data_IF_210627759808
#
_entry.id   IF_210627759808
#
_cell.length_a   1.000
_cell.length_b   1.000
_cell.length_c   1.000
_cell.angle_alpha   90.00
_cell.angle_beta   90.00
_cell.angle_gamma   90.00
#
_symmetry.space_group_name_H-M   'P 1'
#
loop_
_entity.id
_entity.type
_entity.pdbx_description
1 polymer ?
#
# COMPACT_ATOMS: atom_id res chain seq x y z
N UNK A 1 -27.74 -6.78 -11.30
CA UNK A 1 -27.73 -5.60 -10.82
C UNK A 1 -26.26 -4.83 -10.94
N UNK A 2 -26.23 -3.61 -11.33
CA UNK A 2 -24.33 -3.84 -12.18
C UNK A 2 -23.24 -3.34 -10.71
N UNK A 3 -22.10 -4.22 -10.86
CA UNK A 3 -21.67 -3.75 -10.40
C UNK A 3 -20.87 -2.60 -9.59
N UNK A 4 -20.57 -2.66 -8.84
CA UNK A 4 -20.09 -1.36 -7.97
C UNK A 4 -18.23 -1.54 -6.69
N UNK A 5 -17.79 -0.62 -7.25
CA UNK A 5 -16.53 -0.69 -6.12
C UNK A 5 -16.79 0.37 -5.65
N UNK A 6 -16.31 0.28 -4.38
CA UNK A 6 -16.27 1.24 -3.04
C UNK A 6 -14.77 1.57 -2.37
N UNK A 7 -14.30 3.32 -3.03
CA UNK A 7 -13.17 3.36 -2.26
C UNK A 7 -13.18 4.49 -1.34
N UNK A 8 -12.50 3.91 0.06
CA UNK A 8 -12.74 4.83 1.27
C UNK A 8 -11.55 5.51 1.49
N UNK A 9 -11.26 6.55 1.30
CA UNK A 9 -9.67 7.28 1.49
C UNK A 9 -9.64 7.67 3.06
N UNK A 10 -8.65 7.61 3.25
CA UNK A 10 -8.11 7.67 4.96
C UNK A 10 -6.90 8.79 4.82
N UNK A 11 -7.02 9.79 4.84
CA UNK A 11 -5.94 10.72 4.24
C UNK A 11 -4.66 10.98 5.90
N UNK A 12 -4.95 10.06 6.26
CA UNK A 12 -4.34 10.31 7.98
C UNK A 12 -2.62 9.30 7.44
N UNK A 13 -1.53 9.97 7.92
CA UNK A 13 -0.27 9.25 8.52
C UNK A 13 -0.08 9.68 10.02
N UNK A 14 0.77 8.83 10.64
CA UNK A 14 2.02 9.26 11.50
C UNK A 14 2.64 10.17 11.27
N UNK A 15 3.42 9.97 10.34
CA UNK A 15 4.71 10.83 9.88
C UNK A 15 4.24 10.56 7.92
N UNK A 16 4.57 11.68 7.61
CA UNK A 16 4.49 11.54 5.60
C UNK A 16 5.44 11.30 5.18
N UNK A 17 6.03 10.65 4.28
CA UNK A 17 7.59 10.03 3.96
C UNK A 17 7.96 11.12 2.64
N UNK A 18 9.02 11.12 2.50
CA UNK A 18 9.76 11.86 2.18
C UNK A 18 9.71 11.74 -0.15
N UNK A 19 9.23 10.97 -0.07
CA UNK A 19 9.04 10.85 -1.80
C UNK A 19 6.89 11.11 -1.62
N UNK A 20 6.61 10.90 -0.68
CA UNK A 20 4.88 10.54 -0.99
C UNK A 20 4.14 11.95 -1.64
N UNK A 21 3.99 12.06 -2.69
CA UNK A 21 2.62 13.00 -3.25
C UNK A 21 1.45 12.89 -2.63
N UNK A 22 0.89 11.81 -2.38
CA UNK A 22 -0.61 11.32 -1.57
C UNK A 22 -1.02 12.53 -1.03
N UNK A 23 -2.17 12.64 -1.19
CA UNK A 23 -3.40 13.23 -0.59
C UNK A 23 -3.43 12.86 1.32
N UNK A 24 -2.61 13.06 2.02
CA UNK A 24 -2.22 12.30 3.54
C UNK A 24 -1.35 13.56 4.47
N UNK A 25 -1.87 13.32 5.79
CA UNK A 25 -1.35 14.55 7.06
C UNK A 25 -1.18 13.97 8.08
N UNK A 26 -0.29 13.95 8.95
CA UNK A 26 -0.98 13.66 10.09
C UNK A 26 -2.11 14.94 11.12
N UNK A 27 -2.50 13.86 11.98
CA UNK A 27 -4.12 14.87 12.27
C UNK A 27 -3.90 14.12 13.78
N UNK A 28 -4.84 15.10 14.18
CA UNK A 28 -4.94 14.64 15.98
C UNK A 28 -6.51 13.44 15.71
N UNK A 29 -6.47 12.92 17.43
CA UNK A 29 -7.79 12.43 17.24
C UNK A 29 -9.12 12.71 16.48
N UNK A 30 -9.28 14.19 16.78
CA UNK A 30 -10.75 14.78 17.26
C UNK A 30 -10.94 15.06 15.26
N UNK A 31 -9.42 15.50 14.93
CA UNK A 31 -9.75 15.76 13.44
C UNK A 31 -9.99 14.09 12.75
N UNK A 32 -9.63 13.20 12.80
CA UNK A 32 -9.83 12.08 12.71
C UNK A 32 -11.26 11.58 12.69
N UNK A 33 -11.61 11.65 14.29
CA UNK A 33 -13.22 11.33 14.14
C UNK A 33 -13.79 12.19 13.52
N UNK A 34 -13.52 13.76 13.11
CA UNK A 34 -14.80 14.38 12.39
C UNK A 34 -15.17 14.08 11.17
N UNK A 35 -13.68 13.43 10.41
CA UNK A 35 -13.28 13.13 9.29
C UNK A 35 -14.15 11.77 8.63
N UNK A 36 -14.34 10.44 9.78
CA UNK A 36 -15.08 9.32 9.93
C UNK A 36 -16.17 9.70 10.02
N UNK A 37 -16.97 10.38 10.70
CA UNK A 37 -18.48 11.09 10.70
C UNK A 37 -18.86 11.82 9.11
N UNK A 38 -17.94 12.57 8.26
CA UNK A 38 -18.19 12.94 7.61
C UNK A 38 -18.47 11.67 6.26
N UNK A 39 -17.57 10.63 6.55
CA UNK A 39 -17.52 9.59 5.34
C UNK A 39 -18.94 8.61 5.79
N UNK A 40 -19.34 8.45 6.96
CA UNK A 40 -19.98 8.13 7.66
C UNK A 40 -21.88 8.55 6.97
N UNK A 41 -21.33 10.03 7.22
CA UNK A 41 -22.79 10.62 6.50
C UNK A 41 -23.16 10.90 5.05
N UNK A 42 -21.64 10.66 4.18
CA UNK A 42 -21.36 10.54 2.54
C UNK A 42 -22.09 9.30 2.75
N UNK A 43 -21.76 7.90 3.18
CA UNK A 43 -22.31 6.50 2.87
C UNK A 43 -24.38 6.86 2.99
N UNK A 44 -24.70 7.64 4.06
CA UNK A 44 -26.07 7.31 4.33
C UNK A 44 -26.44 8.31 3.57
N UNK A 45 -26.09 9.07 2.58
CA UNK A 45 -26.70 10.11 1.45
C UNK A 45 -26.59 9.70 0.29
N UNK A 46 -25.38 8.23 -0.18
CA UNK A 46 -24.96 7.85 -1.05
C UNK A 46 -26.05 6.36 -1.31
N UNK A 47 -25.98 5.60 0.12
CA UNK A 47 -26.62 4.26 -0.01
C UNK A 47 -27.62 4.38 -0.95
N UNK A 48 -29.33 4.92 -0.43
CA UNK A 48 -30.29 4.98 -1.53
C UNK A 48 -30.22 5.25 -3.03
N UNK A 49 -29.36 6.44 -3.26
CA UNK A 49 -28.72 6.17 -4.74
C UNK A 49 -28.16 5.14 -5.08
N UNK A 50 -27.63 4.21 -4.61
CA UNK A 50 -27.18 2.97 -5.22
C UNK A 50 -27.96 1.59 -5.23
N UNK A 51 -29.29 1.64 -4.87
CA UNK A 51 -30.27 0.51 -4.55
C UNK A 51 -29.83 -0.41 -5.72
N UNK A 52 -29.27 -0.10 -6.92
CA UNK A 52 -29.42 -0.52 -8.06
C UNK A 52 -28.36 -1.37 -8.17
N UNK A 53 -27.29 -1.43 -7.36
CA UNK A 53 -26.10 -1.70 -7.35
C UNK A 53 -25.52 -2.95 -6.74
N UNK A 54 -24.69 -3.43 -6.93
CA UNK A 54 -24.21 -4.72 -5.97
C UNK A 54 -22.39 -4.19 -5.51
N UNK A 55 -22.34 -3.92 -4.25
CA UNK A 55 -20.46 -4.36 -3.98
C UNK A 55 -19.64 -4.90 -4.07
N UNK A 56 -18.97 -5.34 -5.14
CA UNK A 56 -17.98 -6.43 -5.39
C UNK A 56 -17.00 -6.22 -4.79
N UNK A 57 -16.43 -5.10 -4.88
CA UNK A 57 -14.97 -5.04 -3.61
C UNK A 57 -14.99 -3.46 -2.97
N UNK A 58 -14.86 -3.18 -1.86
CA UNK A 58 -14.52 -2.02 -0.86
C UNK A 58 -13.03 -2.37 -1.22
N UNK A 59 -12.28 -0.91 -1.00
CA UNK A 59 -11.10 -0.23 -0.60
C UNK A 59 -10.62 0.33 0.13
N UNK A 60 -10.34 0.41 1.22
CA UNK A 60 -9.80 1.48 1.80
C UNK A 60 -7.97 1.59 2.18
N UNK A 61 -7.75 2.72 1.67
CA UNK A 61 -6.60 3.46 1.39
C UNK A 61 -6.38 4.83 1.35
N UNK A 62 -5.49 5.78 0.83
CA UNK A 62 -5.19 6.81 1.19
C UNK A 62 -3.67 7.38 1.62
N UNK A 63 -3.83 7.59 2.80
CA UNK A 63 -2.55 7.82 3.76
C UNK A 63 -1.99 6.85 4.41
N UNK A 64 -2.61 6.21 5.69
CA UNK A 64 -2.08 5.04 6.46
C UNK A 64 -3.82 4.58 6.71
N UNK A 65 -4.49 3.66 6.42
CA UNK A 65 -5.68 3.69 6.72
C UNK A 65 -5.37 2.43 8.73
N UNK A 66 -4.53 2.08 8.46
CA UNK A 66 -4.14 1.29 9.91
C UNK A 66 -3.63 2.09 10.92
N UNK A 67 -3.21 3.42 10.66
CA UNK A 67 -2.73 4.17 11.90
C UNK A 67 -4.45 5.04 12.87
N UNK A 68 -4.91 4.80 12.22
CA UNK A 68 -6.51 5.51 12.75
C UNK A 68 -6.94 4.03 13.99
N UNK A 69 -7.91 4.05 14.93
CA UNK A 69 -7.98 3.28 15.66
C UNK A 69 -9.38 2.73 15.35
N UNK A 70 -9.21 1.02 15.14
CA UNK A 70 -9.61 0.16 14.67
C UNK A 70 -11.12 -0.13 14.75
N UNK A 71 -11.54 0.62 15.91
CA UNK A 71 -13.33 0.86 16.37
C UNK A 71 -13.38 1.97 14.97
N UNK A 72 -12.73 2.73 14.00
CA UNK A 72 -13.00 3.46 13.28
C UNK A 72 -13.61 2.72 11.89
N UNK A 73 -12.60 2.15 12.17
CA UNK A 73 -12.35 0.93 10.51
C UNK A 73 -14.21 0.20 10.78
N UNK A 74 -14.06 -0.18 12.01
CA UNK A 74 -15.32 -0.76 12.46
C UNK A 74 -16.70 -0.38 12.28
N UNK A 75 -16.74 0.94 12.37
CA UNK A 75 -17.89 1.56 12.00
C UNK A 75 -18.13 1.83 10.69
N UNK A 76 -16.52 1.98 10.14
CA UNK A 76 -17.14 2.83 8.84
C UNK A 76 -17.43 1.36 8.02
N UNK A 77 -16.63 -0.18 8.31
CA UNK A 77 -17.49 -1.10 7.41
C UNK A 77 -18.87 -1.55 8.11
N UNK A 78 -19.26 -1.33 9.13
CA UNK A 78 -21.05 -1.38 9.83
C UNK A 78 -21.32 -0.68 8.45
N UNK A 79 -20.67 1.04 8.29
CA UNK A 79 -21.44 1.91 7.43
C UNK A 79 -21.65 1.50 6.15
N UNK A 80 -20.52 0.90 5.52
CA UNK A 80 -20.91 0.36 4.33
C UNK A 80 -21.61 -1.08 3.97
N UNK A 81 -21.80 -1.84 4.90
CA UNK A 81 -22.72 -2.84 4.94
C UNK A 81 -24.39 -2.44 5.28
N UNK A 82 -24.53 -1.73 6.20
CA UNK A 82 -26.01 -0.81 6.36
C UNK A 82 -26.67 0.08 5.11
N UNK A 83 -25.26 0.67 4.70
CA UNK A 83 -25.46 1.61 2.99
C UNK A 83 -26.00 0.39 1.91
N UNK A 84 -25.39 -0.28 1.81
CA UNK A 84 -24.53 -0.85 0.18
C UNK A 84 -25.12 -2.75 0.39
N UNK A 85 -25.33 -3.07 -0.88
CA UNK A 85 -25.42 -4.32 -0.97
C UNK A 85 -24.50 -4.84 -1.36
N UNK A 86 -23.80 -5.60 -0.32
CA UNK A 86 -22.02 -5.79 -0.65
C UNK A 86 -22.42 -7.45 -1.04
N UNK A 87 -21.70 -8.11 -1.59
CA UNK A 87 -21.55 -9.33 -2.23
C UNK A 87 -21.46 -9.92 -1.38
N UNK A 88 -21.46 -11.36 -0.73
CA UNK A 88 -20.80 -12.18 0.42
C UNK A 88 -19.32 -12.65 0.20
N UNK A 89 -19.14 -12.60 -1.14
CA UNK A 89 -17.80 -12.81 -2.05
C UNK A 89 -16.77 -11.54 -2.33
N UNK A 90 -17.23 -10.27 -1.91
CA UNK A 90 -16.82 -9.22 -2.15
C UNK A 90 -14.95 -8.85 -1.62
N UNK A 91 -14.32 -8.64 -2.55
CA UNK A 91 -12.72 -8.35 -1.88
C UNK A 91 -13.08 -7.11 -0.92
N UNK A 92 -12.31 -7.10 0.55
CA UNK A 92 -12.34 -6.14 1.29
C UNK A 92 -10.87 -5.60 1.78
N UNK A 93 -10.54 -4.82 1.01
CA UNK A 93 -9.04 -4.57 1.06
C UNK A 93 -8.74 -3.51 1.99
N UNK A 94 -7.72 -3.07 3.24
CA UNK A 94 -6.92 -2.38 3.96
C UNK A 94 -5.61 -1.77 3.39
N UNK A 95 -5.32 -0.83 3.19
CA UNK A 95 -3.73 -0.51 3.31
C UNK A 95 -3.12 -0.66 4.92
N UNK A 96 -2.02 -0.84 4.94
CA UNK A 96 -1.62 -0.91 6.28
C UNK A 96 -0.06 -0.70 5.94
N UNK A 97 0.99 0.13 7.47
CA UNK A 97 1.89 0.56 7.67
C UNK A 97 2.55 -0.40 8.18
N UNK A 98 3.98 -1.65 8.27
CA UNK A 98 4.39 -1.81 9.28
C UNK A 98 4.49 -1.38 10.40
N UNK A 99 4.38 -1.52 11.18
CA UNK A 99 4.46 -1.01 12.88
C UNK A 99 3.48 -0.09 13.03
N UNK A 100 1.84 -0.35 12.35
CA UNK A 100 1.10 -0.22 12.75
C UNK A 100 -0.12 -1.60 13.08
N UNK A 101 0.16 -2.37 13.13
CA UNK A 101 -0.53 -3.49 13.26
C UNK A 101 -0.03 -4.09 14.37
N UNK A 102 -1.55 -5.00 15.27
CA UNK A 102 -1.40 -5.27 16.41
C UNK A 102 -2.18 -6.65 16.06
N UNK A 103 -2.56 -7.59 16.72
CA UNK A 103 -3.44 -8.70 16.94
C UNK A 103 -4.48 -8.40 16.97
N UNK A 104 -4.98 -7.51 18.23
CA UNK A 104 -6.10 -6.69 18.51
C UNK A 104 -6.68 -6.35 16.67
N UNK A 105 -6.16 -5.25 16.40
CA UNK A 105 -6.81 -4.62 15.32
C UNK A 105 -6.73 -5.55 13.79
N UNK A 106 -5.94 -6.41 13.75
CA UNK A 106 -6.28 -7.44 12.75
C UNK A 106 -7.20 -8.51 12.93
N UNK A 107 -7.99 -8.56 14.34
CA UNK A 107 -8.66 -9.46 14.40
C UNK A 107 -9.95 -8.70 14.17
N UNK A 108 -9.93 -7.23 14.52
CA UNK A 108 -11.15 -6.37 14.47
C UNK A 108 -11.59 -6.54 12.72
N UNK A 109 -10.24 -6.36 11.98
CA UNK A 109 -10.39 -6.31 10.45
C UNK A 109 -10.71 -7.49 10.29
N UNK A 110 -10.54 -8.69 10.40
CA UNK A 110 -11.23 -10.23 10.31
C UNK A 110 -12.88 -10.32 10.42
N UNK A 111 -13.24 -9.41 11.41
CA UNK A 111 -14.58 -9.65 12.40
C UNK A 111 -15.68 -8.71 11.52
N UNK A 112 -15.07 -7.73 10.71
CA UNK A 112 -15.49 -6.34 10.14
C UNK A 112 -15.33 -6.90 9.20
N UNK A 113 -14.53 -7.95 8.06
CA UNK A 113 -15.24 -8.54 7.01
C UNK A 113 -13.49 -8.60 5.63
N UNK A 114 -12.89 -7.73 6.28
CA UNK A 114 -11.67 -7.38 5.30
C UNK A 114 -10.99 -8.75 5.24
N UNK A 115 -11.01 -8.77 3.91
CA UNK A 115 -10.68 -10.21 3.54
C UNK A 115 -9.27 -10.32 2.85
N UNK A 116 -8.17 -8.84 3.07
CA UNK A 116 -7.20 -8.70 2.13
C UNK A 116 -6.46 -7.11 2.55
N UNK A 117 -5.12 -7.24 2.63
CA UNK A 117 -4.22 -6.89 3.70
C UNK A 117 -3.39 -6.68 2.20
N UNK A 118 -2.98 -4.86 2.39
CA UNK A 118 -2.08 -4.61 1.29
C UNK A 118 -0.74 -3.61 2.11
N UNK A 119 0.18 -4.12 2.74
CA UNK A 119 1.90 -3.61 3.31
C UNK A 119 2.54 -3.26 2.63
N UNK A 120 2.96 -2.21 3.15
CA UNK A 120 3.64 -1.17 2.43
C UNK A 120 4.97 -0.80 3.31
N UNK A 121 5.78 -1.99 2.31
CA UNK A 121 7.18 -2.34 2.76
C UNK A 121 8.30 -1.74 2.47
N UNK A 122 8.19 -1.24 0.74
CA UNK A 122 9.24 -0.88 -0.25
C UNK A 122 10.53 -1.10 -0.31
N UNK A 123 11.34 -1.11 0.79
CA UNK A 123 12.07 -2.37 1.03
C UNK A 123 12.60 -3.06 2.05
N UNK A 124 13.24 -4.10 1.75
CA UNK A 124 13.78 -4.88 2.90
C UNK A 124 15.82 -4.67 3.55
N UNK A 125 15.76 -3.45 2.69
CA UNK A 125 17.20 -2.57 3.47
C UNK A 125 16.55 -1.55 4.08
N UNK A 126 17.06 -1.61 5.71
CA UNK A 126 17.07 -0.88 6.69
C UNK A 126 17.56 0.76 6.23
N UNK A 127 18.18 1.31 5.56
CA UNK A 127 19.30 1.75 5.05
C UNK A 127 18.43 2.40 4.00
N UNK A 128 17.54 2.14 3.12
CA UNK A 128 16.52 1.96 2.11
C UNK A 128 15.36 2.86 2.56
N UNK A 129 14.53 2.33 4.04
CA UNK A 129 13.46 2.97 4.47
C UNK A 129 13.72 3.66 4.82
N UNK A 130 15.09 4.27 5.70
CA UNK A 130 15.41 5.21 6.21
C UNK A 130 15.08 6.21 5.31
N UNK A 131 16.00 6.32 4.33
CA UNK A 131 16.23 7.62 2.94
C UNK A 131 14.70 7.90 2.66
N UNK A 132 13.70 7.05 2.60
CA UNK A 132 12.43 7.23 2.51
C UNK A 132 11.63 7.83 2.95
N UNK A 133 12.09 8.01 4.69
CA UNK A 133 11.38 8.66 6.06
C UNK A 133 10.35 7.63 6.30
N UNK A 134 10.60 6.47 6.25
CA UNK A 134 9.54 4.99 6.81
C UNK A 134 10.19 5.17 8.09
N UNK A 135 9.04 4.93 9.06
CA UNK A 135 9.52 4.85 10.32
C UNK A 135 9.58 3.16 11.12
N UNK A 136 9.36 2.42 10.22
CA UNK A 136 9.30 0.69 10.69
C UNK A 136 10.88 0.48 9.97
N UNK A 137 11.16 -0.46 10.30
CA UNK A 137 12.35 -1.71 9.75
C UNK A 137 11.86 -2.78 9.02
N UNK A 138 12.73 -3.60 8.22
CA UNK A 138 12.14 -4.75 7.51
C UNK A 138 11.81 -6.22 9.00
N UNK A 139 12.33 -5.62 10.04
CA UNK A 139 12.27 -6.52 11.23
C UNK A 139 11.08 -6.74 11.60
N UNK A 140 10.17 -5.83 11.83
CA UNK A 140 9.08 -5.24 12.20
C UNK A 140 7.96 -5.58 11.43
N UNK A 141 8.58 -5.25 9.66
CA UNK A 141 7.43 -5.86 8.74
C UNK A 141 7.64 -7.29 8.99
N UNK A 142 8.55 -8.17 8.80
CA UNK A 142 8.64 -9.37 9.10
C UNK A 142 7.60 -9.86 10.43
N UNK A 143 8.00 -9.21 11.32
CA UNK A 143 6.52 -9.98 12.37
C UNK A 143 5.08 -9.22 12.31
N UNK A 144 4.65 -8.24 11.57
CA UNK A 144 3.33 -7.77 11.93
C UNK A 144 3.17 -8.90 10.15
N UNK A 145 3.70 -9.22 9.36
CA UNK A 145 3.63 -10.30 8.23
C UNK A 145 3.50 -11.47 8.79
N UNK A 146 3.74 -12.03 9.72
CA UNK A 146 3.78 -13.57 9.82
C UNK A 146 2.50 -13.38 11.44
N UNK A 147 2.29 -12.09 11.84
CA UNK A 147 1.58 -11.68 13.01
C UNK A 147 0.15 -11.72 11.86
N UNK A 148 -0.43 -11.10 10.78
CA UNK A 148 -1.17 -11.41 10.11
C UNK A 148 -1.89 -12.72 9.39
N UNK A 149 -0.29 -13.21 8.76
CA UNK A 149 -0.50 -15.25 8.70
C UNK A 149 -1.28 -15.57 10.08
N UNK A 150 -0.75 -15.57 10.96
CA UNK A 150 -1.38 -16.09 12.29
C UNK A 150 -2.75 -15.56 12.62
N UNK A 151 -3.50 -14.56 12.42
CA UNK A 151 -4.34 -14.57 12.61
C UNK A 151 -4.93 -14.79 11.29
N UNK A 152 -4.91 -15.39 10.50
CA UNK A 152 -5.68 -16.24 9.64
C UNK A 152 -5.66 -15.27 8.14
N UNK A 153 -5.12 -13.98 7.94
CA UNK A 153 -5.43 -13.92 6.68
C UNK A 153 -4.39 -14.31 5.45
N UNK A 154 -5.28 -14.64 4.62
CA UNK A 154 -4.82 -15.53 3.56
C UNK A 154 -3.98 -14.81 2.19
N UNK A 155 -4.73 -13.24 2.46
CA UNK A 155 -4.43 -12.31 1.26
C UNK A 155 -3.56 -11.71 1.15
N UNK A 156 -2.91 -11.00 1.22
CA UNK A 156 -1.79 -10.52 1.22
C UNK A 156 -0.99 -9.67 0.83
N UNK A 157 -0.98 -8.39 0.18
CA UNK A 157 -0.07 -8.09 -0.90
C UNK A 157 1.11 -7.29 -0.02
N UNK A 158 2.39 -7.30 -0.93
CA UNK A 158 3.12 -6.34 -0.23
C UNK A 158 3.58 -5.47 -1.69
N UNK A 159 3.74 -4.00 -0.86
CA UNK A 159 4.28 -2.92 -2.13
C UNK A 159 5.45 -3.20 -1.70
N UNK A 160 6.44 -2.87 -2.98
CA UNK A 160 8.07 -3.08 -3.23
C UNK A 160 8.11 -1.70 -4.28
N UNK A 161 9.29 -0.85 -3.70
CA UNK A 161 9.88 0.17 -4.41
C UNK A 161 11.31 -0.40 -5.10
N UNK A 162 11.45 -0.18 -6.99
CA UNK A 162 12.72 0.14 -6.86
C UNK A 162 13.05 1.71 -7.75
N UNK A 163 14.87 1.66 -7.90
CA UNK A 163 14.83 3.14 -8.23
C UNK A 163 15.25 3.96 -7.25
N UNK A 164 15.50 3.62 -6.11
CA UNK A 164 15.48 4.28 -4.74
C UNK A 164 17.09 4.91 -5.01
N UNK A 165 17.20 6.25 -4.29
CA UNK A 165 18.12 6.88 -4.46
C UNK A 165 19.03 6.30 -3.88
N UNK A 166 20.56 6.00 -4.55
CA UNK A 166 21.42 4.74 -4.53
C UNK A 166 21.57 3.67 -4.41
N UNK A 167 20.46 3.35 -4.73
CA UNK A 167 19.87 2.05 -5.04
C UNK A 167 20.57 0.72 -6.41
N UNK A 168 21.14 0.13 -5.67
CA UNK A 168 22.13 -1.19 -7.02
C UNK A 168 20.92 -1.84 -7.26
N UNK A 169 21.08 -2.67 -8.34
CA UNK A 169 19.93 -3.71 -8.69
C UNK A 169 20.85 -4.76 -7.74
N UNK A 170 21.55 -4.60 -7.20
CA UNK A 170 21.92 -6.16 -6.32
C UNK A 170 21.08 -5.94 -5.41
N UNK A 171 21.05 -4.69 -4.35
CA UNK A 171 20.21 -4.34 -3.28
C UNK A 171 18.27 -4.76 -3.56
N UNK A 172 17.79 -4.26 -4.80
CA UNK A 172 16.48 -3.94 -4.89
C UNK A 172 16.42 -5.58 -5.16
N UNK A 173 17.51 -6.68 -5.87
CA UNK A 173 17.46 -8.11 -6.34
C UNK A 173 17.27 -8.91 -4.56
N UNK A 174 18.01 -7.82 -3.67
CA UNK A 174 18.30 -8.42 -2.38
C UNK A 174 16.66 -8.40 -1.82
N UNK A 175 16.07 -6.99 -1.62
CA UNK A 175 14.56 -7.17 -1.56
C UNK A 175 13.63 -7.92 -1.87
N UNK A 176 14.02 -8.54 -3.51
CA UNK A 176 12.75 -8.95 -4.19
C UNK A 176 13.38 -10.80 -3.48
N UNK A 177 14.09 -11.21 -3.55
CA UNK A 177 14.52 -12.36 -2.95
C UNK A 177 13.72 -12.66 -1.52
N UNK A 178 14.07 -11.66 -0.44
CA UNK A 178 13.32 -11.60 0.70
C UNK A 178 12.50 -12.06 0.99
N UNK A 179 11.40 -11.27 -0.30
CA UNK A 179 10.09 -11.33 -0.02
C UNK A 179 9.58 -12.37 -0.97
N UNK A 180 10.07 -12.76 -1.76
CA UNK A 180 9.52 -13.79 -2.54
C UNK A 180 9.63 -14.98 -1.63
N UNK A 181 10.68 -15.63 -0.52
CA UNK A 181 10.76 -16.26 0.53
C UNK A 181 9.73 -16.11 1.81
N UNK A 182 8.50 -14.90 1.69
CA UNK A 182 7.60 -14.99 2.60
C UNK A 182 6.54 -15.73 2.02
N UNK A 183 6.51 -15.92 0.47
CA UNK A 183 5.64 -16.26 -0.14
C UNK A 183 4.07 -15.66 0.03
N UNK A 184 4.02 -14.17 -0.01
CA UNK A 184 2.89 -13.46 0.05
C UNK A 184 1.83 -13.86 -1.44
N UNK A 185 0.56 -13.35 -1.68
CA UNK A 185 -0.12 -13.75 -2.66
C UNK A 185 -0.08 -12.83 -3.22
N UNK A 186 0.32 -11.82 -3.28
CA UNK A 186 0.25 -10.81 -4.47
C UNK A 186 1.58 -9.59 -3.58
N UNK A 187 1.86 -9.02 -4.94
CA UNK A 187 3.42 -8.28 -4.87
C UNK A 187 3.15 -7.02 -5.78
N UNK A 188 3.47 -5.82 -5.34
CA UNK A 188 3.04 -4.42 -5.72
C UNK A 188 4.61 -3.86 -5.93
N UNK A 189 5.34 -4.06 -7.39
CA UNK A 189 6.18 -3.68 -7.33
C UNK A 189 6.61 -2.39 -8.75
N UNK A 190 6.96 -1.03 -7.99
CA UNK A 190 6.69 -0.28 -9.11
C UNK A 190 8.21 0.94 -8.67
N UNK A 191 8.13 1.67 -9.78
CA UNK A 191 9.80 2.90 -9.59
C UNK A 191 9.62 3.80 -8.57
N UNK A 192 9.93 4.11 -8.48
CA UNK A 192 10.18 5.54 -7.43
C UNK A 192 10.02 6.67 -8.17
N UNK A 193 8.67 7.44 -8.32
CA UNK A 193 8.51 8.64 -9.17
C UNK A 193 8.59 9.52 -8.22
N UNK A 194 9.80 10.78 -8.30
CA UNK A 194 10.03 12.06 -8.01
C UNK A 194 9.04 13.07 -8.04
N UNK A 195 7.76 13.63 -7.05
CA UNK A 195 6.76 14.26 -7.81
C UNK A 195 6.64 15.42 -7.60
N UNK A 196 7.00 16.41 -7.83
CA UNK A 196 6.87 18.20 -7.52
C UNK A 196 6.30 18.05 -6.15
N UNK A 197 6.78 19.13 -4.93
CA UNK A 197 5.71 19.14 -3.89
C UNK A 197 6.43 18.30 -2.81
N UNK A 198 7.33 17.54 -2.96
CA UNK A 198 8.05 16.52 -1.68
C UNK A 198 9.00 17.07 -1.74
N UNK A 199 9.64 16.47 -0.16
CA UNK A 199 10.86 16.31 -0.42
C UNK A 199 11.73 16.02 -0.69
N UNK A 200 11.58 14.96 -1.62
CA UNK A 200 12.90 14.21 -2.38
C UNK A 200 12.97 14.70 -4.10
N UNK A 201 11.71 15.60 -4.62
CA UNK A 201 12.06 16.49 -5.48
C UNK A 201 12.77 17.86 -5.33
N UNK A 202 12.91 18.18 -3.97
CA UNK A 202 13.98 19.44 -3.63
C UNK A 202 15.09 19.03 -3.52
N UNK A 203 15.42 17.75 -3.24
CA UNK A 203 16.75 17.00 -3.14
C UNK A 203 17.37 16.42 -4.53
N UNK A 204 16.42 15.83 -5.09
CA UNK A 204 16.47 15.45 -6.18
C UNK A 204 16.58 15.79 -7.92
N UNK A 205 15.77 16.78 -7.95
CA UNK A 205 15.48 18.01 -8.93
C UNK A 205 16.62 18.26 -10.27
N UNK A 206 17.67 18.25 -9.86
CA UNK A 206 19.20 17.97 -10.96
C UNK A 206 19.18 16.83 -11.40
N UNK A 207 18.90 16.04 -10.84
CA UNK A 207 19.39 14.38 -11.10
C UNK A 207 17.94 13.90 -12.08
N UNK A 208 17.10 14.86 -12.28
CA UNK A 208 15.74 14.36 -12.97
C UNK A 208 15.92 14.96 -14.21
N UNK A 209 16.35 16.48 -14.08
CA UNK A 209 16.86 17.24 -15.41
C UNK A 209 18.07 16.28 -16.04
N UNK A 210 18.96 15.63 -15.35
CA UNK A 210 19.75 14.61 -16.33
C UNK A 210 19.13 13.55 -16.55
N UNK A 211 18.01 12.75 -16.37
CA UNK A 211 17.65 11.91 -16.47
C UNK A 211 16.87 12.23 -17.54
N UNK A 212 16.39 13.04 -18.29
CA UNK A 212 15.61 13.91 -19.15
C UNK A 212 16.12 14.06 -19.88
N UNK A 213 17.66 14.47 -19.85
CA UNK A 213 18.60 14.80 -20.88
C UNK A 213 19.28 13.22 -21.27
N UNK A 214 19.21 12.60 -20.36
CA UNK A 214 19.89 11.28 -21.57
C UNK A 214 21.00 11.28 -20.71
N UNK A 215 21.50 12.14 -19.37
CA UNK A 215 23.01 12.46 -18.92
C UNK A 215 22.84 11.26 -17.20
N UNK A 216 23.83 11.10 -17.53
CA UNK A 216 24.33 10.24 -15.77
C UNK A 216 24.16 11.53 -14.68
N UNK A 217 23.29 10.37 -13.65
CA UNK A 217 22.99 10.76 -12.23
C UNK A 217 23.58 10.55 -11.14
N UNK A 218 23.62 11.42 -10.59
CA UNK A 218 24.62 11.35 -9.19
C UNK A 218 24.23 10.49 -8.24
N UNK A 219 22.32 10.63 -7.63
CA UNK A 219 21.72 9.93 -6.99
C UNK A 219 20.66 8.81 -7.02
N UNK A 220 19.89 9.34 -8.35
CA UNK A 220 19.12 8.40 -8.80
C UNK A 220 19.36 7.50 -9.52
N UNK A 221 18.72 6.23 -9.72
CA UNK A 221 19.38 5.22 -11.23
C UNK A 221 18.98 6.01 -12.61
N UNK A 222 19.78 5.46 -13.31
CA UNK A 222 19.33 6.09 -14.76
C UNK A 222 18.36 4.76 -15.59
N UNK A 223 17.98 5.31 -16.94
CA UNK A 223 16.70 4.42 -17.43
C UNK A 223 17.27 3.04 -17.52
N UNK A 224 18.50 2.89 -18.04
CA UNK A 224 18.77 1.33 -18.26
C UNK A 224 19.18 1.09 -16.87
N UNK A 225 19.32 1.37 -15.78
CA UNK A 225 19.31 0.72 -14.41
C UNK A 225 17.92 0.52 -14.15
N UNK A 226 17.24 1.59 -14.22
CA UNK A 226 15.76 1.57 -13.93
C UNK A 226 15.02 0.39 -15.09
N UNK A 227 15.22 -0.07 -16.18
CA UNK A 227 15.01 -1.19 -16.59
C UNK A 227 15.45 -2.72 -16.20
N UNK A 228 17.15 -2.46 -16.33
CA UNK A 228 17.44 -3.22 -15.71
C UNK A 228 16.73 -4.31 -14.24
N UNK A 229 16.46 -3.53 -13.58
CA UNK A 229 16.16 -3.52 -11.68
C UNK A 229 14.43 -4.06 -12.58
N UNK A 230 13.40 -3.43 -13.18
CA UNK A 230 12.20 -3.88 -13.63
C UNK A 230 12.53 -5.60 -14.25
N UNK A 231 13.36 -5.54 -15.13
CA UNK A 231 13.39 -6.99 -15.52
C UNK A 231 13.52 -7.91 -14.97
N UNK A 232 14.74 -7.35 -13.99
CA UNK A 232 15.50 -8.99 -12.84
C UNK A 232 14.20 -8.88 -12.00
N UNK A 233 13.48 -7.94 -11.42
CA UNK A 233 12.57 -8.52 -10.23
C UNK A 233 11.41 -9.13 -11.18
N UNK A 234 10.96 -8.70 -12.43
CA UNK A 234 9.85 -8.82 -13.08
C UNK A 234 10.02 -10.81 -12.98
N UNK A 235 11.03 -10.95 -13.65
CA UNK A 235 11.63 -12.22 -13.97
C UNK A 235 11.60 -13.63 -12.82
N UNK A 236 12.35 -12.61 -11.44
CA UNK A 236 12.53 -13.34 -10.49
C UNK A 236 10.85 -13.54 -9.66
N UNK A 237 10.07 -12.67 -10.11
CA UNK A 237 8.81 -13.07 -9.63
C UNK A 237 7.84 -14.02 -10.32
N UNK A 238 8.47 -13.82 -11.82
CA UNK A 238 7.86 -15.24 -12.25
C UNK A 238 8.18 -16.39 -11.70
N UNK A 239 9.73 -16.49 -12.09
CA UNK A 239 10.10 -18.13 -11.81
C UNK A 239 9.70 -18.39 -10.27
N UNK A 240 8.99 -17.52 -9.98
CA UNK A 240 8.92 -18.03 -7.93
C UNK A 240 7.06 -17.91 -8.22
N UNK A 241 6.46 -18.51 -9.37
CA UNK A 241 4.75 -18.61 -10.19
C UNK A 241 4.53 -17.37 -9.47
N UNK A 242 4.71 -16.42 -9.90
CA UNK A 242 4.01 -15.01 -9.86
C UNK A 242 3.43 -14.66 -11.30
N UNK A 243 1.93 -14.17 -11.00
CA UNK A 243 1.79 -13.73 -12.61
C UNK A 243 1.76 -12.39 -12.93
N UNK A 244 2.29 -11.59 -13.88
CA UNK A 244 2.13 -9.58 -13.78
C UNK A 244 0.73 -9.98 -14.87
N UNK A 245 -0.17 -9.06 -14.28
CA UNK A 245 -1.12 -9.23 -14.85
C UNK A 245 -2.12 -7.40 -15.39
N UNK A 246 -0.75 -6.69 -14.48
CA UNK A 246 -0.76 -5.33 -14.98
C UNK A 246 0.69 -4.62 -14.76
N UNK A 247 0.83 -3.57 -15.07
CA UNK A 247 2.19 -2.62 -14.87
C UNK A 247 3.49 -3.40 -13.80
N UNK A 248 2.80 -3.45 -12.81
CA UNK A 248 3.42 -2.84 -11.47
C UNK A 248 2.68 -4.42 -10.60
N UNK A 249 1.63 -5.41 -10.99
CA UNK A 249 1.05 -5.94 -10.59
C UNK A 249 1.19 -7.87 -10.39
N UNK A 250 2.09 -8.39 -9.10
CA UNK A 250 1.85 -9.74 -9.72
C UNK A 250 0.85 -10.17 -8.81
N UNK A 251 0.38 -11.49 -9.09
CA UNK A 251 -0.24 -12.59 -8.17
C UNK A 251 -0.19 -13.82 -8.38
N UNK A 252 -0.01 -14.84 -7.32
CA UNK A 252 -0.41 -16.35 -7.53
C UNK A 252 -1.38 -16.08 -8.00
N UNK A 253 -1.57 -17.61 -8.70
CA UNK A 253 -2.59 -18.18 -9.19
C UNK A 253 -3.64 -18.72 -7.94
N UNK A 254 -5.02 -18.36 -7.92
CA UNK A 254 -6.07 -18.59 -6.71
C UNK A 254 -6.49 -19.73 -7.31
#
# INVERSE_FOLDING_TARGET
MKNLEIYIHIPFCVRKCEYCDFLSFPADDDAKLRYVKGLMAEMIFYGPLMKNYQVSSVYIGGGTPSSIDERWIAALMEGVFDCFNVLSDAEISIECNPGTLSREKLLAYMDEGINRLSIGLQSANNDELKRLGRIHTFEQFVTNYELARNVGFKNINVDLMYGLPGQSASQYMATVNKIIRLHPDHISAYSLIVEKGTPFYEKYKFDMVRQEAGMRTEFLPDEDELYDMEKAGQKAFMDAGYRQYETSNYAKRG
#
